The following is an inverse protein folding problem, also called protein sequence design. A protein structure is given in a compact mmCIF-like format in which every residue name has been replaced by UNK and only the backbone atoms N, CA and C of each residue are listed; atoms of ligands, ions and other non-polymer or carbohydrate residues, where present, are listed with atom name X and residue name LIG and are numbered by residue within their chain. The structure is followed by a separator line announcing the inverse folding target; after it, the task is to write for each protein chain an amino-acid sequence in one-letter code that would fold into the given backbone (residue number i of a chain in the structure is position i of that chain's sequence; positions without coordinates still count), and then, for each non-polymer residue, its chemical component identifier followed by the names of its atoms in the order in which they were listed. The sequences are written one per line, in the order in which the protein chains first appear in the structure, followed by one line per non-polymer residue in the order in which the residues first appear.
data_IF_978555984050
#
_entry.id   IF_978555984050
#
_cell.length_a   1.000
_cell.length_b   1.000
_cell.length_c   1.000
_cell.angle_alpha   90.00
_cell.angle_beta   90.00
_cell.angle_gamma   90.00
#
_symmetry.space_group_name_H-M   'P 1'
#
loop_
_entity.id
_entity.type
_entity.pdbx_description
1 polymer ?
#
# COMPACT_ATOMS: atom_id res chain seq x y z
N UNK A 1 -33.41 -27.16 -20.32
CA UNK A 1 -33.12 -26.51 -19.80
C UNK A 1 -31.62 -25.75 -19.08
N UNK A 2 -31.22 -24.90 -19.16
CA UNK A 2 -30.05 -24.36 -19.55
C UNK A 2 -30.02 -22.84 -18.69
N UNK A 3 -29.86 -23.52 -17.22
CA UNK A 3 -29.99 -22.14 -16.51
C UNK A 3 -28.31 -21.62 -16.92
N UNK A 4 -28.31 -20.35 -16.62
CA UNK A 4 -27.33 -19.61 -17.36
C UNK A 4 -27.43 -18.73 -15.77
N UNK A 5 -25.32 -19.37 -15.61
CA UNK A 5 -24.84 -18.81 -14.21
C UNK A 5 -24.96 -17.17 -14.87
N UNK A 6 -25.48 -15.96 -13.62
CA UNK A 6 -25.57 -14.98 -13.26
C UNK A 6 -23.29 -14.15 -14.38
N UNK A 7 -23.31 -13.72 -14.99
CA UNK A 7 -22.50 -13.23 -15.32
C UNK A 7 -22.20 -11.89 -14.43
N UNK A 8 -20.56 -12.37 -13.31
CA UNK A 8 -20.38 -11.51 -12.52
C UNK A 8 -19.59 -10.41 -13.43
N UNK A 9 -20.10 -9.09 -13.19
CA UNK A 9 -19.72 -7.95 -14.08
C UNK A 9 -18.02 -7.86 -13.46
N UNK A 10 -17.51 -7.73 -14.13
CA UNK A 10 -15.47 -7.32 -13.41
C UNK A 10 -16.13 -5.70 -12.89
N UNK A 11 -17.56 -4.50 -13.78
CA UNK A 11 -17.12 -3.48 -12.79
C UNK A 11 -17.84 -3.41 -11.93
N UNK A 12 -18.57 -4.92 -11.05
CA UNK A 12 -19.01 -4.68 -9.44
C UNK A 12 -18.39 -4.63 -8.61
N UNK A 13 -17.03 -4.81 -8.75
CA UNK A 13 -15.72 -4.98 -8.10
C UNK A 13 -15.16 -3.65 -7.75
N UNK A 14 -15.46 -2.96 -8.48
CA UNK A 14 -14.74 -1.69 -8.57
C UNK A 14 -15.71 -0.48 -7.82
N UNK A 15 -16.64 -0.80 -8.15
CA UNK A 15 -18.58 -0.07 -7.99
C UNK A 15 -18.68 -0.43 -6.13
N UNK A 16 -17.81 -1.41 -5.52
CA UNK A 16 -18.04 -1.28 -4.07
C UNK A 16 -17.30 -0.84 -2.79
N UNK A 17 -16.42 -0.27 -3.62
CA UNK A 17 -15.68 0.93 -2.89
C UNK A 17 -16.45 1.99 -2.23
N UNK A 18 -17.05 2.25 -1.70
CA UNK A 18 -18.14 3.07 -1.27
C UNK A 18 -16.85 3.68 -0.53
N UNK A 19 -16.85 5.19 -0.60
CA UNK A 19 -15.83 6.24 0.51
C UNK A 19 -15.44 5.55 1.71
N UNK A 20 -14.63 5.15 2.46
CA UNK A 20 -14.08 4.36 3.63
C UNK A 20 -14.65 6.25 4.35
N UNK A 21 -14.47 6.02 5.83
CA UNK A 21 -14.06 7.08 6.48
C UNK A 21 -12.26 7.15 7.06
N UNK A 22 -12.34 8.39 6.97
CA UNK A 22 -10.53 8.68 7.73
C UNK A 22 -9.69 7.62 8.79
N UNK A 23 -8.62 7.88 8.28
CA UNK A 23 -8.09 6.72 9.65
C UNK A 23 -7.54 7.50 10.11
N UNK A 24 -7.53 7.22 11.68
CA UNK A 24 -6.89 8.79 12.68
C UNK A 24 -6.27 7.67 13.57
N UNK A 25 -4.94 8.11 14.06
CA UNK A 25 -4.42 8.11 14.95
C UNK A 25 -4.45 9.54 16.11
N UNK A 26 -4.32 8.85 17.18
CA UNK A 26 -4.72 9.84 18.25
C UNK A 26 -3.59 9.56 19.21
N UNK A 27 -2.92 10.25 19.89
CA UNK A 27 -2.04 10.14 20.87
C UNK A 27 -1.45 8.93 21.10
N UNK A 28 -1.10 8.18 19.78
CA UNK A 28 -0.29 6.91 19.34
C UNK A 28 1.17 6.89 19.86
N UNK A 29 1.31 5.85 21.04
CA UNK A 29 2.25 5.40 21.10
C UNK A 29 3.10 3.89 21.22
N UNK A 30 3.75 3.70 20.70
CA UNK A 30 4.24 2.77 20.20
C UNK A 30 5.90 1.96 20.63
N UNK A 31 6.04 0.96 21.23
CA UNK A 31 7.59 0.59 21.22
C UNK A 31 7.68 -1.15 21.04
N UNK A 32 8.57 -2.29 20.74
CA UNK A 32 8.98 -3.05 20.67
C UNK A 32 9.08 -3.67 21.96
N UNK A 33 9.93 -3.74 22.49
CA UNK A 33 10.00 -4.17 23.81
C UNK A 33 9.87 -2.94 24.96
N UNK A 34 9.54 -3.81 26.04
CA UNK A 34 9.20 -3.20 27.19
C UNK A 34 10.31 -2.12 28.05
N UNK A 35 11.27 -2.67 27.85
CA UNK A 35 12.69 -2.35 28.33
C UNK A 35 13.34 -1.11 27.04
N UNK A 36 12.58 -1.09 26.19
CA UNK A 36 13.11 -0.03 24.41
C UNK A 36 12.67 0.94 24.97
N UNK A 37 13.66 1.86 23.72
CA UNK A 37 13.01 3.29 24.20
C UNK A 37 11.50 3.22 23.01
N UNK A 38 10.34 4.56 23.39
CA UNK A 38 9.47 4.61 22.10
C UNK A 38 9.63 5.04 20.67
N UNK A 39 9.34 3.94 19.94
CA UNK A 39 9.73 4.13 18.20
C UNK A 39 8.21 4.78 17.73
N UNK A 40 6.97 4.97 18.43
CA UNK A 40 6.30 6.04 18.22
C UNK A 40 5.70 6.28 19.09
N UNK A 41 5.81 7.71 19.32
CA UNK A 41 5.57 9.16 20.40
C UNK A 41 4.97 9.82 20.26
N UNK A 42 3.53 9.80 20.68
CA UNK A 42 2.38 10.73 20.90
C UNK A 42 1.75 11.16 19.00
N UNK A 43 1.74 10.34 18.50
CA UNK A 43 1.45 10.36 17.22
C UNK A 43 -0.27 11.04 16.77
N UNK A 44 -0.13 12.16 16.04
CA UNK A 44 -1.74 12.32 15.62
C UNK A 44 -1.35 12.52 14.23
N UNK A 45 -2.34 12.17 13.66
CA UNK A 45 -2.43 12.21 12.03
C UNK A 45 -4.12 12.00 11.91
N UNK A 46 -4.23 11.96 10.77
CA UNK A 46 -5.83 11.62 10.09
C UNK A 46 -4.82 11.64 8.20
N UNK A 47 -5.37 10.28 8.09
CA UNK A 47 -5.46 9.97 6.42
C UNK A 47 -6.73 9.87 6.00
N UNK A 48 -6.87 11.13 5.04
CA UNK A 48 -8.24 11.07 4.59
C UNK A 48 -8.42 9.55 3.54
N UNK A 49 -9.93 9.23 3.31
CA UNK A 49 -10.31 8.96 2.59
C UNK A 49 -10.28 8.69 0.85
N UNK A 50 -9.71 8.11 0.41
CA UNK A 50 -9.54 8.19 -0.98
C UNK A 50 -8.56 8.64 -1.44
N UNK A 51 -7.49 9.32 -1.07
CA UNK A 51 -6.52 9.67 -1.40
C UNK A 51 -4.93 8.77 -0.91
N UNK A 52 -4.02 9.96 -1.59
CA UNK A 52 -2.79 8.76 -1.68
C UNK A 52 -1.62 9.56 -0.66
N UNK A 53 -1.19 9.01 0.42
CA UNK A 53 -0.89 9.69 1.24
C UNK A 53 0.71 8.83 1.55
N UNK A 54 1.75 9.57 1.01
CA UNK A 54 3.52 9.73 1.29
C UNK A 54 3.99 9.46 3.23
N UNK A 55 4.29 8.82 3.99
CA UNK A 55 5.11 9.26 4.71
C UNK A 55 6.38 9.00 4.86
N UNK A 56 7.27 10.17 4.65
CA UNK A 56 8.62 10.31 4.54
C UNK A 56 9.18 10.51 5.66
N UNK A 57 10.88 10.57 5.57
CA UNK A 57 11.51 10.36 6.86
C UNK A 57 12.70 9.63 6.65
N UNK A 58 13.77 10.19 7.84
CA UNK A 58 15.03 9.28 7.88
C UNK A 58 14.56 7.86 8.15
N UNK A 59 15.79 6.77 7.94
CA UNK A 59 15.97 5.08 8.61
C UNK A 59 15.70 5.31 9.86
N UNK A 60 15.00 4.45 10.53
CA UNK A 60 14.72 4.00 11.59
C UNK A 60 13.50 5.23 13.03
N UNK A 61 13.11 6.12 11.92
CA UNK A 61 11.95 7.37 12.62
C UNK A 61 10.84 6.55 12.88
N UNK A 62 10.19 5.33 12.15
CA UNK A 62 8.53 4.60 12.31
C UNK A 62 7.99 4.41 11.45
N UNK A 63 8.03 4.61 10.67
CA UNK A 63 7.46 4.50 8.90
C UNK A 63 6.92 3.35 9.16
N UNK A 64 7.56 2.11 9.31
CA UNK A 64 7.11 0.81 8.66
C UNK A 64 6.20 0.01 10.02
N UNK A 65 6.32 0.99 10.87
CA UNK A 65 5.64 0.88 12.67
C UNK A 65 4.53 1.51 12.45
N UNK A 66 4.32 2.82 11.75
CA UNK A 66 2.98 2.99 11.39
C UNK A 66 2.02 2.37 10.72
N UNK A 67 2.75 1.81 9.49
CA UNK A 67 2.49 0.60 8.77
C UNK A 67 1.41 -0.44 9.26
N UNK A 68 2.56 -1.19 10.30
CA UNK A 68 2.31 -2.10 11.16
C UNK A 68 1.10 -2.11 12.03
N UNK A 69 0.74 -0.97 12.75
CA UNK A 69 -0.40 -0.32 13.40
C UNK A 69 -1.98 -0.21 13.00
N UNK A 70 -1.19 0.31 11.43
CA UNK A 70 -2.57 0.93 10.89
C UNK A 70 -3.49 -0.61 10.43
N UNK A 71 -2.09 -1.29 9.81
CA UNK A 71 -2.70 -2.75 9.28
C UNK A 71 -2.98 -4.08 10.84
N UNK A 72 -3.26 -3.27 12.23
CA UNK A 72 -3.13 -4.14 12.88
C UNK A 72 -2.37 -5.24 13.08
N UNK A 73 -1.52 -5.09 12.68
CA UNK A 73 0.03 -6.47 12.65
C UNK A 73 0.29 -5.94 14.30
N UNK A 74 0.36 -4.63 14.84
CA UNK A 74 0.67 -4.18 16.09
C UNK A 74 -0.14 -3.59 16.06
N UNK A 75 -0.23 -3.16 17.92
CA UNK A 75 -0.77 -2.60 18.87
C UNK A 75 -0.57 -1.54 19.90
N UNK A 76 -1.02 -0.25 18.96
CA UNK A 76 -0.12 0.93 20.43
C UNK A 76 -0.62 0.23 21.76
N UNK A 77 0.56 0.73 22.56
CA UNK A 77 0.31 0.94 24.02
C UNK A 77 0.02 1.99 24.93
N UNK A 78 -0.08 2.94 24.29
CA UNK A 78 -0.99 4.25 24.82
C UNK A 78 -1.88 4.68 22.88
N UNK A 79 -2.66 5.73 23.60
CA UNK A 79 -3.54 6.03 22.42
C UNK A 79 -4.53 5.52 21.79
N UNK A 80 -4.63 5.88 20.81
CA UNK A 80 -5.99 4.77 20.04
C UNK A 80 -6.02 4.96 18.57
N UNK A 81 -6.55 4.08 17.73
CA UNK A 81 -6.43 4.00 16.67
C UNK A 81 -7.76 3.59 15.73
N UNK A 82 -8.25 4.42 14.71
CA UNK A 82 -9.97 4.49 14.64
C UNK A 82 -9.65 4.20 12.78
N UNK A 83 -9.25 3.12 12.06
CA UNK A 83 -9.27 2.85 10.76
C UNK A 83 -10.77 2.93 10.27
N UNK A 84 -10.67 3.70 9.62
CA UNK A 84 -12.24 4.19 8.84
C UNK A 84 -12.05 3.05 7.62
N UNK A 85 -11.87 2.56 7.15
CA UNK A 85 -11.59 1.00 6.16
C UNK A 85 -11.87 -0.32 6.79
N UNK A 86 -13.22 -1.17 6.32
CA UNK A 86 -13.26 -2.12 6.86
C UNK A 86 -12.19 -3.39 6.62
N UNK A 87 -11.87 -3.05 4.90
CA UNK A 87 -10.44 -3.93 4.66
C UNK A 87 -9.34 -2.93 4.80
N UNK A 88 -7.98 -4.28 4.93
CA UNK A 88 -6.26 -3.46 4.44
C UNK A 88 -5.78 -4.67 4.24
N UNK A 89 -4.92 -4.08 3.60
CA UNK A 89 -3.46 -5.03 3.14
C UNK A 89 -2.48 -4.19 2.67
N UNK A 90 -1.46 -4.76 3.39
CA UNK A 90 -0.15 -4.47 3.32
C UNK A 90 0.90 -5.28 2.56
N UNK A 91 1.65 -3.94 1.88
CA UNK A 91 2.69 -4.40 0.75
C UNK A 91 4.07 -4.35 2.25
N UNK A 92 4.82 -5.45 2.33
CA UNK A 92 5.95 -5.14 2.86
C UNK A 92 7.09 -4.62 2.22
N UNK A 93 8.15 -4.19 2.56
CA UNK A 93 9.57 -3.84 2.14
C UNK A 93 9.90 -5.13 1.70
N UNK A 94 9.81 -6.66 2.15
CA UNK A 94 10.31 -7.76 1.43
C UNK A 94 9.19 -8.36 0.85
N UNK A 95 8.94 -8.21 -0.40
CA UNK A 95 7.79 -9.21 -1.28
C UNK A 95 7.86 -10.52 -1.34
N UNK A 96 8.46 -11.15 -0.82
CA UNK A 96 9.03 -12.41 -0.81
C UNK A 96 8.10 -12.82 0.43
N UNK A 97 7.61 -12.12 1.40
CA UNK A 97 7.00 -12.70 2.55
C UNK A 97 5.37 -13.12 2.04
N UNK A 98 4.74 -12.81 0.85
CA UNK A 98 3.92 -12.86 0.29
C UNK A 98 3.62 -13.89 -0.93
N UNK A 99 4.75 -14.18 -0.88
CA UNK A 99 4.68 -15.01 -2.11
C UNK A 99 5.14 -16.56 -1.72
N UNK A 100 4.17 -17.81 -1.72
CA UNK A 100 3.76 -18.95 -1.25
C UNK A 100 3.76 -20.19 -2.12
N UNK A 101 3.39 -19.82 -3.42
CA UNK A 101 2.68 -20.29 -4.34
C UNK A 101 4.23 -20.52 -5.44
N UNK A 102 3.72 -22.03 -6.45
CA UNK A 102 4.87 -22.11 -7.27
C UNK A 102 4.57 -21.44 -8.97
N UNK A 103 3.93 -20.65 -8.82
CA UNK A 103 3.60 -20.09 -10.36
C UNK A 103 3.02 -18.56 -10.10
N UNK A 104 3.64 -17.73 -11.05
CA UNK A 104 2.71 -16.38 -11.01
C UNK A 104 1.27 -16.47 -11.05
N UNK A 105 0.83 -17.78 -12.10
CA UNK A 105 -0.56 -17.53 -11.67
C UNK A 105 -1.15 -17.94 -10.87
N UNK A 106 -0.62 -19.13 -9.70
CA UNK A 106 -0.73 -19.48 -8.67
C UNK A 106 -0.81 -18.44 -7.40
N UNK A 107 0.17 -17.78 -7.36
CA UNK A 107 -0.05 -16.77 -7.14
C UNK A 107 -1.28 -15.95 -6.88
N UNK A 108 -1.74 -15.43 -8.45
CA UNK A 108 -2.44 -14.40 -8.46
C UNK A 108 -3.72 -14.99 -7.92
N UNK A 109 -3.77 -16.39 -7.87
CA UNK A 109 -4.92 -17.50 -7.92
C UNK A 109 -5.42 -17.80 -6.53
N UNK A 110 -4.51 -17.45 -5.59
CA UNK A 110 -4.61 -17.66 -4.09
C UNK A 110 -6.05 -17.86 -3.64
N UNK A 111 -5.91 -15.98 -3.97
CA UNK A 111 -7.08 -15.66 -2.95
C UNK A 111 -8.53 -15.51 -3.57
N UNK A 112 -8.39 -16.29 -5.11
CA UNK A 112 -9.31 -16.30 -5.92
C UNK A 112 -10.65 -16.74 -5.29
N UNK A 113 -10.87 -17.84 -4.68
CA UNK A 113 -11.73 -18.57 -4.04
C UNK A 113 -12.65 -17.56 -2.75
N UNK A 114 -11.90 -16.88 -1.54
CA UNK A 114 -11.64 -16.65 -1.04
C UNK A 114 -12.73 -15.10 -1.41
N UNK A 115 -12.08 -14.61 -2.36
CA UNK A 115 -12.42 -12.76 -2.62
C UNK A 115 -13.38 -12.72 -3.68
N UNK A 116 -14.01 -13.83 -4.33
CA UNK A 116 -14.57 -13.74 -5.00
C UNK A 116 -14.05 -13.07 -6.49
N UNK A 117 -12.78 -13.04 -7.21
CA UNK A 117 -12.44 -12.95 -8.43
C UNK A 117 -12.22 -13.99 -9.47
N UNK A 118 -11.92 -13.82 -10.36
CA UNK A 118 -11.49 -15.43 -11.48
C UNK A 118 -10.40 -14.79 -12.03
N UNK A 119 -9.95 -15.77 -12.78
CA UNK A 119 -8.61 -15.95 -13.77
C UNK A 119 -8.72 -14.68 -14.40
N UNK A 120 -9.80 -14.55 -15.51
CA UNK A 120 -9.31 -13.25 -16.39
C UNK A 120 -9.58 -11.89 -15.76
N UNK A 121 -10.02 -11.92 -14.41
CA UNK A 121 -9.52 -10.54 -13.64
C UNK A 121 -8.08 -10.55 -12.89
N UNK A 122 -7.53 -12.14 -12.91
CA UNK A 122 -6.11 -11.79 -11.79
C UNK A 122 -5.31 -11.74 -13.40
N UNK A 123 -5.69 -12.16 -14.28
CA UNK A 123 -4.82 -12.23 -16.30
C UNK A 123 -4.78 -10.45 -16.35
N UNK A 124 -5.74 -9.76 -16.32
CA UNK A 124 -5.94 -8.19 -16.28
C UNK A 124 -5.27 -7.49 -15.87
N UNK A 125 -5.25 -7.78 -14.15
CA UNK A 125 -4.27 -7.59 -13.27
C UNK A 125 -2.76 -7.45 -13.65
N UNK A 126 -2.69 -8.37 -13.67
CA UNK A 126 -0.92 -9.18 -14.10
C UNK A 126 -0.65 -8.20 -15.35
N UNK A 127 -1.01 -8.36 -16.05
CA UNK A 127 -1.15 -7.40 -17.70
C UNK A 127 -1.07 -5.76 -17.45
N UNK A 128 -1.34 -5.45 -16.61
CA UNK A 128 -1.80 -3.67 -16.14
C UNK A 128 -0.66 -3.68 -15.37
N UNK A 129 0.51 -3.89 -14.73
CA UNK A 129 1.79 -4.31 -14.14
C UNK A 129 2.55 -4.93 -14.67
N UNK A 130 2.76 -5.58 -15.99
CA UNK A 130 3.90 -5.65 -17.09
C UNK A 130 3.82 -6.98 -16.53
N UNK A 131 3.41 -7.59 -15.67
CA UNK A 131 3.67 -9.32 -15.59
C UNK A 131 3.00 -10.06 -16.94
N UNK A 132 2.48 -9.79 -18.11
CA UNK A 132 2.18 -10.64 -18.95
C UNK A 132 3.17 -11.71 -19.90
N UNK A 133 3.11 -12.46 -19.60
CA UNK A 133 3.59 -13.88 -20.20
C UNK A 133 4.81 -14.72 -18.93
N UNK A 134 4.48 -14.31 -18.52
CA UNK A 134 5.25 -14.75 -16.56
C UNK A 134 4.58 -15.62 -16.13
N UNK A 135 3.22 -15.92 -16.39
CA UNK A 135 2.35 -17.19 -15.71
C UNK A 135 2.72 -18.39 -15.62
N UNK A 136 3.66 -19.03 -16.12
CA UNK A 136 4.67 -20.41 -15.77
C UNK A 136 5.43 -19.96 -14.87
N UNK A 137 6.04 -19.04 -14.81
CA UNK A 137 7.23 -19.08 -14.03
C UNK A 137 6.94 -19.01 -12.61
N UNK A 138 8.42 -19.68 -11.81
CA UNK A 138 8.09 -19.65 -10.22
C UNK A 138 8.55 -18.10 -9.95
N UNK A 139 8.06 -17.57 -8.93
CA UNK A 139 8.05 -16.23 -8.33
C UNK A 139 9.39 -15.76 -7.88
N UNK A 140 10.00 -16.92 -7.57
CA UNK A 140 12.03 -16.13 -6.72
C UNK A 140 12.40 -16.54 -8.40
N UNK A 141 12.04 -16.73 -9.55
CA UNK A 141 12.85 -16.70 -10.68
C UNK A 141 12.25 -15.19 -11.31
N UNK A 142 11.64 -14.20 -10.96
CA UNK A 142 12.00 -12.97 -11.36
C UNK A 142 12.59 -12.59 -10.84
N UNK A 143 12.94 -10.98 -11.45
CA UNK A 143 13.83 -10.06 -10.91
C UNK A 143 12.80 -9.55 -9.71
N UNK A 144 13.42 -8.93 -9.11
CA UNK A 144 13.27 -8.02 -7.53
C UNK A 144 11.93 -7.01 -8.18
N UNK A 145 11.95 -6.25 -9.11
CA UNK A 145 10.83 -5.27 -9.63
C UNK A 145 9.66 -5.97 -10.00
N UNK A 146 10.32 -6.97 -10.78
CA UNK A 146 8.90 -8.46 -11.16
C UNK A 146 8.27 -8.72 -9.65
N UNK A 147 9.04 -9.15 -8.73
CA UNK A 147 8.37 -9.61 -7.55
C UNK A 147 7.83 -8.84 -6.80
N UNK A 148 8.04 -7.32 -7.06
CA UNK A 148 7.21 -6.44 -6.10
C UNK A 148 6.04 -6.30 -6.99
N UNK A 149 5.99 -6.25 -8.27
CA UNK A 149 4.47 -5.49 -9.26
C UNK A 149 4.17 -6.88 -8.85
N UNK A 150 4.60 -7.98 -8.89
CA UNK A 150 3.56 -9.31 -8.34
C UNK A 150 2.99 -9.63 -7.00
N UNK A 151 3.16 -9.30 -5.85
CA UNK A 151 3.11 -8.67 -4.84
C UNK A 151 1.92 -7.65 -4.73
N UNK A 152 2.25 -6.49 -5.60
CA UNK A 152 1.25 -5.54 -5.94
C UNK A 152 -0.09 -6.10 -6.26
N UNK A 153 -0.20 -6.86 -7.63
CA UNK A 153 -0.82 -7.22 -8.19
C UNK A 153 -1.82 -7.94 -7.32
N UNK A 154 -1.78 -9.32 -6.28
CA UNK A 154 -2.38 -9.96 -5.64
C UNK A 154 -2.62 -9.15 -4.60
N UNK A 155 -2.24 -8.34 -3.95
CA UNK A 155 -2.79 -7.31 -2.69
C UNK A 155 -4.09 -6.64 -3.85
N UNK A 156 -4.16 -5.86 -5.08
CA UNK A 156 -4.90 -5.07 -5.85
C UNK A 156 -6.47 -6.48 -6.27
N UNK A 157 -5.85 -7.38 -6.31
CA UNK A 157 -7.17 -8.57 -6.98
C UNK A 157 -8.13 -8.77 -5.41
N UNK A 158 -7.38 -8.04 -4.23
CA UNK A 158 -8.33 -8.30 -2.82
C UNK A 158 -9.30 -7.45 -3.12
N UNK A 159 -9.15 -6.02 -3.79
CA UNK A 159 -9.35 -4.82 -3.14
C UNK A 159 -9.33 -4.43 -1.71
N UNK A 160 -8.47 -3.75 -1.52
CA UNK A 160 -8.53 -3.70 -0.14
C UNK A 160 -8.93 -1.98 -0.10
N UNK A 161 -9.90 -1.90 1.28
CA UNK A 161 -10.67 -0.34 1.08
C UNK A 161 -8.75 0.78 1.52
N UNK A 162 -7.98 0.07 2.53
CA UNK A 162 -6.66 0.72 2.63
C UNK A 162 -5.84 -0.14 2.17
N UNK A 163 -4.38 0.40 1.29
CA UNK A 163 -3.65 -0.55 0.51
C UNK A 163 -2.30 0.08 1.42
N UNK A 164 -1.92 -0.18 2.11
CA UNK A 164 -0.22 0.03 2.44
C UNK A 164 0.67 -0.43 2.41
N UNK A 165 1.84 0.05 1.82
CA UNK A 165 2.91 -0.18 1.12
C UNK A 165 4.27 0.32 2.06
N UNK A 166 5.40 -0.25 2.39
CA UNK A 166 6.59 -0.24 2.87
C UNK A 166 7.43 -0.25 1.85
N UNK A 167 8.34 0.78 1.28
CA UNK A 167 9.37 1.35 0.47
C UNK A 167 8.65 0.81 -1.14
N UNK A 168 7.69 0.69 -1.33
CA UNK A 168 7.19 -0.17 -2.51
C UNK A 168 8.01 0.73 -4.10
N UNK A 169 8.72 1.39 -4.19
CA UNK A 169 9.95 1.73 -5.83
C UNK A 169 11.21 1.30 -5.53
N UNK A 170 11.52 0.61 -4.06
CA UNK A 170 13.14 0.63 -3.89
C UNK A 170 13.66 -0.61 -4.81
N UNK A 171 14.31 -0.49 -5.59
CA UNK A 171 14.82 -1.36 -6.24
C UNK A 171 14.31 -1.04 -7.82
N UNK A 172 13.24 -0.44 -8.09
CA UNK A 172 12.86 -0.36 -9.23
C UNK A 172 13.43 0.46 -10.55
N UNK A 173 12.82 0.27 -11.78
CA UNK A 173 13.71 0.88 -13.04
C UNK A 173 12.37 1.92 -12.72
N UNK A 174 12.41 3.49 -13.38
CA UNK A 174 11.50 4.17 -14.37
C UNK A 174 10.03 3.53 -14.50
N UNK A 175 10.95 2.35 -14.94
CA UNK A 175 9.29 1.98 -16.38
C UNK A 175 8.68 1.76 -14.82
N UNK A 176 9.01 0.62 -14.06
CA UNK A 176 8.30 -0.35 -12.99
C UNK A 176 7.65 1.20 -11.92
N UNK A 177 8.28 1.96 -11.75
CA UNK A 177 7.96 3.02 -10.93
C UNK A 177 6.86 4.01 -11.31
N UNK A 178 6.61 4.03 -12.94
CA UNK A 178 5.11 4.63 -13.14
C UNK A 178 4.52 3.74 -13.67
N UNK A 179 4.73 2.30 -13.24
CA UNK A 179 3.66 0.98 -13.54
C UNK A 179 2.69 1.06 -11.94
N UNK A 180 3.57 1.16 -10.76
CA UNK A 180 3.27 1.59 -9.55
C UNK A 180 2.83 2.79 -9.42
N UNK A 181 3.32 3.97 -10.10
CA UNK A 181 2.56 5.24 -9.78
C UNK A 181 0.60 5.38 -10.20
N UNK A 182 0.89 4.64 -11.80
CA UNK A 182 -0.67 4.54 -11.86
C UNK A 182 -1.35 3.42 -11.36
N UNK A 183 -0.68 2.79 -10.79
CA UNK A 183 -1.79 1.73 -10.11
C UNK A 183 -2.33 2.31 -8.58
N UNK A 184 -1.42 3.02 -8.17
CA UNK A 184 -1.88 3.94 -6.57
C UNK A 184 -3.21 4.96 -7.11
N UNK A 185 -2.75 5.52 -7.96
CA UNK A 185 -3.28 6.62 -8.53
C UNK A 185 -4.88 5.96 -8.79
N UNK A 186 -5.27 5.23 -9.51
CA UNK A 186 -6.25 4.38 -10.28
C UNK A 186 -7.00 3.40 -9.10
N UNK A 187 -6.16 3.14 -7.89
CA UNK A 187 -7.10 2.48 -6.79
C UNK A 187 -7.30 3.65 -5.93
N UNK A 188 -6.90 4.57 -5.60
CA UNK A 188 -7.32 5.73 -4.92
C UNK A 188 -8.43 6.77 -5.74
N UNK A 189 -8.71 6.91 -7.10
CA UNK A 189 -9.65 7.09 -7.96
C UNK A 189 -10.74 6.26 -7.68
N UNK A 190 -10.57 4.89 -7.43
CA UNK A 190 -11.89 4.12 -7.29
C UNK A 190 -12.83 3.80 -5.94
N UNK A 191 -12.10 4.99 -4.87
CA UNK A 191 -12.15 4.98 -3.86
C UNK A 191 -11.78 4.36 -2.47
N UNK A 192 -10.53 3.78 -2.70
CA UNK A 192 -9.48 2.98 -1.93
C UNK A 192 -8.27 3.88 -1.35
N UNK A 193 -7.81 4.06 -0.25
CA UNK A 193 -6.67 4.51 0.26
C UNK A 193 -5.51 4.38 0.34
N UNK A 194 -4.68 5.02 -0.30
CA UNK A 194 -3.42 4.66 0.04
C UNK A 194 -2.36 5.35 1.30
N UNK A 195 -1.39 4.78 1.82
CA UNK A 195 -0.67 4.93 2.61
C UNK A 195 0.93 4.30 2.08
N UNK A 196 2.03 4.73 2.13
CA UNK A 196 3.09 4.29 1.81
C UNK A 196 4.18 4.63 2.53
N UNK A 197 4.91 4.09 3.11
CA UNK A 197 5.99 4.80 3.66
C UNK A 197 7.48 4.93 2.40
N UNK A 198 7.84 5.82 2.16
CA UNK A 198 8.92 5.85 1.60
C UNK A 198 10.27 6.99 1.68
N UNK A 199 11.30 6.62 0.92
CA UNK A 199 12.60 7.59 0.84
C UNK A 199 12.60 8.12 -0.32
N UNK A 200 11.91 7.80 -1.26
CA UNK A 200 11.54 8.01 -2.71
C UNK A 200 10.83 9.41 -2.68
N UNK A 201 11.65 10.53 -2.71
CA UNK A 201 10.69 12.14 -2.53
C UNK A 201 10.24 12.03 -4.01
N UNK A 202 10.94 11.66 -5.39
CA UNK A 202 10.55 12.29 -6.36
C UNK A 202 9.19 11.27 -6.58
N UNK A 203 8.67 10.30 -5.71
CA UNK A 203 8.03 9.77 -6.27
C UNK A 203 6.77 10.05 -5.65
N UNK A 204 7.03 10.22 -4.39
CA UNK A 204 6.19 10.85 -3.02
C UNK A 204 5.69 12.08 -3.87
N UNK A 205 6.27 13.32 -4.42
CA UNK A 205 5.90 14.59 -5.16
C UNK A 205 4.98 13.75 -6.28
N UNK A 206 5.27 12.83 -6.76
CA UNK A 206 4.48 12.23 -7.95
C UNK A 206 3.28 11.69 -8.05
N UNK A 207 2.89 11.32 -6.97
CA UNK A 207 1.65 10.37 -6.58
C UNK A 207 0.64 10.54 -5.29
N UNK A 208 1.18 11.00 -4.62
CA UNK A 208 1.07 11.83 -3.23
C UNK A 208 0.02 12.60 -3.50
N UNK A 209 -1.13 12.98 -2.66
CA UNK A 209 -2.28 14.18 -2.38
C UNK A 209 -1.49 14.85 -0.96
N UNK A 210 -0.86 13.69 -0.22
CA UNK A 210 -0.58 14.73 1.24
C UNK A 210 0.98 13.73 1.54
N UNK A 211 2.10 14.83 1.84
CA UNK A 211 3.04 13.88 2.15
C UNK A 211 3.13 14.50 3.72
N UNK A 212 3.63 13.45 4.75
CA UNK A 212 3.60 13.33 6.21
C UNK A 212 5.35 13.11 6.60
N UNK A 213 5.65 14.39 6.78
CA UNK A 213 7.03 13.70 7.62
C UNK A 213 7.18 13.72 8.94
N UNK A 214 7.94 12.24 8.93
CA UNK A 214 7.72 11.42 10.32
C UNK A 214 9.48 11.78 10.97
N UNK A 215 9.55 12.17 11.98
CA UNK A 215 11.12 12.20 12.57
C UNK A 215 11.13 12.19 14.12
N UNK A 216 11.70 11.11 14.38
CA UNK A 216 12.06 10.19 15.65
C UNK A 216 10.77 9.78 16.43
N UNK A 217 10.08 9.17 15.56
CA UNK A 217 8.50 8.85 16.01
C UNK A 217 7.95 9.93 16.16
N UNK A 218 7.90 10.97 15.61
CA UNK A 218 6.58 12.06 15.93
C UNK A 218 6.60 12.47 14.35
N UNK A 219 4.71 13.04 13.73
CA UNK A 219 4.75 13.86 12.98
C UNK A 219 5.52 15.10 13.07
N UNK A 220 6.02 15.20 12.41
CA UNK A 220 6.37 17.01 12.33
C UNK A 220 5.82 17.41 11.23
N UNK A 221 5.23 17.16 10.11
CA UNK A 221 4.40 17.91 9.41
C UNK A 221 3.58 17.16 8.59
N UNK A 222 2.41 17.28 7.56
CA UNK A 222 1.17 16.43 7.12
C UNK A 222 0.80 17.98 5.90
N UNK A 223 1.15 18.04 4.67
CA UNK A 223 1.24 18.95 3.67
C UNK A 223 0.86 18.33 2.45
N UNK A 224 0.54 18.78 1.31
CA UNK A 224 0.53 18.97 -0.07
C UNK A 224 1.36 18.77 -0.41
N UNK A 225 1.92 18.16 -1.60
CA UNK A 225 3.45 17.60 -1.86
C UNK A 225 3.78 19.06 -2.54
N UNK A 226 3.49 19.95 -3.59
CA UNK A 226 3.99 21.39 -3.51
C UNK A 226 4.20 22.29 -2.40
N UNK A 227 3.55 22.42 -1.23
CA UNK A 227 3.65 23.10 -0.42
C UNK A 227 4.90 22.18 -0.02
N UNK A 228 5.15 21.09 0.49
CA UNK A 228 5.49 20.53 1.53
C UNK A 228 7.34 20.99 0.42
N UNK A 229 7.55 20.53 -0.90
CA UNK A 229 8.47 20.78 -1.72
C UNK A 229 9.11 21.80 -1.64
N UNK A 230 8.21 22.96 -1.95
CA UNK A 230 8.47 24.35 -1.90
C UNK A 230 9.12 24.72 -1.11
N UNK A 231 8.98 25.07 0.27
CA UNK A 231 9.24 25.47 1.69
C UNK A 231 10.92 24.47 2.51
N UNK A 232 10.71 23.42 1.70
CA UNK A 232 11.87 22.72 2.74
C UNK A 232 13.18 22.32 1.99
N UNK A 233 13.82 23.59 2.72
CA UNK A 233 15.63 24.11 2.36
C UNK A 233 16.38 22.73 2.16
N UNK A 234 15.56 21.35 3.05
CA UNK A 234 16.88 20.69 3.72
C UNK A 234 16.36 19.44 2.19
N UNK A 235 15.32 19.69 1.22
CA UNK A 235 15.77 19.01 0.05
C UNK A 235 16.23 19.21 -1.02
N UNK A 236 16.71 20.63 -1.23
CA UNK A 236 17.12 21.17 -2.35
C UNK A 236 18.63 21.00 -2.28
N UNK A 237 19.48 19.68 -2.97
CA UNK A 237 20.56 19.60 -3.77
C UNK A 237 20.55 19.51 -4.71
#
# INVERSE_FOLDING_TARGET
GSEAFPRTDGSRILQKMHGGSATTLSEGWFRYDRAGGWVLRGLDVTFSAGAVHAIVGGNGCGKSTILSVLAKTAKLQRGRMVRGAASAALLPQNPKALLVADTVRDELMEWASTCGYDENLARERAASLGLSGLDGRHPYDLSGGQRQLLALAKLLLIGPELLLLDEPTKGLDLFSRRIIARALRDHAKAGGTVIMATHDLDFAEQVADDVVMMFDGEIACMEPPADFFADNVFYRA
#
